data_IF_295750789525
#
_entry.id   IF_295750789525
#
_cell.length_a   1.000
_cell.length_b   1.000
_cell.length_c   1.000
_cell.angle_alpha   90.00
_cell.angle_beta   90.00
_cell.angle_gamma   90.00
#
_symmetry.space_group_name_H-M   'P 1'
#
loop_
_entity.id
_entity.type
_entity.pdbx_description
1 polymer ?
#
# COMPACT_ATOMS: atom_id res chain seq x y z
N UNK A 1 26.24 -22.34 20.92
CA UNK A 1 27.76 -21.11 20.91
C UNK A 1 27.34 -19.84 21.19
N UNK A 2 27.26 -18.97 21.82
CA UNK A 2 27.05 -17.38 22.32
C UNK A 2 27.10 -16.72 21.33
N UNK A 3 26.36 -16.02 20.59
CA UNK A 3 26.88 -14.56 19.88
C UNK A 3 27.47 -13.76 20.60
N UNK A 4 27.98 -12.84 19.77
CA UNK A 4 28.75 -11.63 20.10
C UNK A 4 27.46 -10.64 19.82
N UNK A 5 27.81 -9.31 20.80
CA UNK A 5 26.96 -8.17 21.00
C UNK A 5 26.84 -7.46 19.48
N UNK A 6 28.03 -7.81 18.81
CA UNK A 6 27.96 -7.39 17.85
C UNK A 6 27.00 -7.92 16.51
N UNK A 7 26.81 -9.29 16.70
CA UNK A 7 26.11 -10.23 15.67
C UNK A 7 24.81 -9.98 16.29
N UNK A 8 24.69 -9.55 17.36
CA UNK A 8 23.19 -9.57 18.00
C UNK A 8 22.37 -8.42 17.49
N UNK A 9 23.46 -7.18 17.67
CA UNK A 9 22.92 -5.68 16.94
C UNK A 9 22.80 -5.75 15.36
N UNK A 10 23.73 -6.43 14.97
CA UNK A 10 23.45 -6.93 13.32
C UNK A 10 21.88 -7.69 12.54
N UNK A 11 21.70 -8.96 13.66
CA UNK A 11 20.59 -9.55 13.34
C UNK A 11 19.64 -8.26 13.82
N UNK A 12 19.47 -7.97 15.28
CA UNK A 12 18.69 -6.95 15.35
C UNK A 12 18.02 -5.86 14.45
N UNK A 13 18.83 -5.53 13.77
CA UNK A 13 19.48 -4.17 12.45
C UNK A 13 18.67 -5.01 11.27
N UNK A 14 19.38 -6.17 10.69
CA UNK A 14 18.08 -6.88 10.19
C UNK A 14 16.69 -7.35 10.03
N UNK A 15 16.20 -7.41 11.54
CA UNK A 15 15.16 -7.96 11.53
C UNK A 15 14.02 -6.49 11.74
N UNK A 16 14.59 -5.57 11.87
CA UNK A 16 14.15 -4.12 11.82
C UNK A 16 13.80 -3.60 10.28
N UNK A 17 15.27 -3.67 9.57
CA UNK A 17 14.66 -3.06 8.69
C UNK A 17 13.97 -4.47 7.83
N UNK A 18 13.85 -5.59 7.60
CA UNK A 18 13.07 -6.28 7.24
C UNK A 18 11.47 -6.02 7.79
N UNK A 19 11.09 -5.93 8.88
CA UNK A 19 9.59 -5.25 9.31
C UNK A 19 9.09 -4.32 8.74
N UNK A 20 10.51 -3.10 8.54
CA UNK A 20 9.99 -1.83 7.97
C UNK A 20 9.72 -1.68 6.63
N UNK A 21 10.16 -2.32 6.06
CA UNK A 21 9.75 -3.04 4.37
C UNK A 21 8.81 -3.27 4.33
N UNK A 22 8.65 -4.47 4.82
CA UNK A 22 6.99 -4.98 4.49
C UNK A 22 5.85 -4.18 5.02
N UNK A 23 6.04 -3.64 6.44
CA UNK A 23 4.63 -2.44 6.19
C UNK A 23 4.92 -1.20 5.38
N UNK A 24 6.45 -0.94 5.07
CA UNK A 24 5.94 0.14 4.10
C UNK A 24 5.20 -0.37 2.82
N UNK A 25 6.31 -1.97 2.19
CA UNK A 25 5.61 -2.13 1.01
C UNK A 25 3.95 -2.22 1.16
N UNK A 26 3.22 -2.67 2.24
CA UNK A 26 2.11 -3.25 2.23
C UNK A 26 1.24 -2.24 2.29
N UNK A 27 1.82 -0.61 2.81
CA UNK A 27 0.70 0.38 2.81
C UNK A 27 0.80 1.02 1.28
N UNK A 28 1.89 0.95 0.59
CA UNK A 28 2.01 1.51 -0.73
C UNK A 28 1.22 0.82 -1.60
N UNK A 29 1.41 -0.75 -1.60
CA UNK A 29 0.94 -1.76 -2.34
C UNK A 29 -0.93 -1.93 -2.32
N UNK A 30 -1.45 -1.13 -1.02
CA UNK A 30 -2.63 -1.13 -0.71
C UNK A 30 -3.22 0.09 -1.07
N UNK A 31 -2.51 1.23 -1.74
CA UNK A 31 -2.86 2.53 -2.21
C UNK A 31 -2.90 2.55 -3.09
N UNK A 32 -1.82 1.68 -3.85
CA UNK A 32 -2.20 1.52 -5.62
C UNK A 32 -2.86 0.57 -5.97
N UNK A 33 -3.00 -0.72 -5.49
CA UNK A 33 -4.17 -1.46 -5.34
C UNK A 33 -5.68 -0.87 -5.87
N UNK A 34 -6.10 -0.07 -4.73
CA UNK A 34 -7.13 0.75 -4.79
C UNK A 34 -7.26 2.06 -5.82
N UNK A 35 -6.13 2.06 -6.46
CA UNK A 35 -6.22 3.25 -6.83
C UNK A 35 -6.44 2.43 -8.35
N UNK A 36 -5.36 1.57 -8.66
CA UNK A 36 -5.87 0.75 -9.95
C UNK A 36 -7.14 -0.07 -10.32
N UNK A 37 -7.55 -0.58 -9.18
CA UNK A 37 -9.45 -0.82 -9.43
C UNK A 37 -9.88 0.49 -9.56
N UNK A 38 -9.88 1.58 -8.84
CA UNK A 38 -10.90 2.87 -9.54
C UNK A 38 -10.44 3.14 -10.55
N UNK A 39 -9.17 3.00 -11.43
CA UNK A 39 -9.49 3.29 -12.36
C UNK A 39 -10.20 2.27 -13.55
N UNK A 40 -9.43 0.51 -13.47
CA UNK A 40 -10.53 0.28 -13.49
C UNK A 40 -11.64 -0.04 -13.65
N UNK A 41 -12.98 0.46 -12.81
CA UNK A 41 -14.12 0.77 -12.51
C UNK A 41 -14.39 2.00 -13.44
N UNK A 42 -13.47 2.97 -13.66
CA UNK A 42 -14.26 3.83 -14.45
C UNK A 42 -13.98 3.88 -15.65
N UNK A 43 -13.12 2.86 -16.22
CA UNK A 43 -13.10 2.82 -17.78
C UNK A 43 -14.08 1.54 -17.88
N UNK A 44 -14.53 0.82 -17.67
CA UNK A 44 -15.76 0.07 -17.22
C UNK A 44 -17.25 0.87 -17.01
N UNK A 45 -17.13 2.17 -16.99
CA UNK A 45 -18.56 2.94 -16.68
C UNK A 45 -19.01 2.56 -15.18
N UNK A 46 -18.44 2.45 -14.52
CA UNK A 46 -19.27 2.02 -12.61
C UNK A 46 -19.15 3.16 -12.65
N UNK A 47 -20.25 3.67 -11.76
CA UNK A 47 -20.88 5.12 -11.05
C UNK A 47 -19.81 5.50 -9.89
N UNK A 48 -19.48 6.51 -9.85
CA UNK A 48 -18.63 6.99 -9.28
C UNK A 48 -18.94 6.84 -7.69
N UNK A 49 -20.08 6.61 -7.42
CA UNK A 49 -20.71 6.62 -5.84
C UNK A 49 -20.06 5.04 -5.64
N UNK A 50 -20.67 4.27 -6.52
CA UNK A 50 -19.89 2.60 -6.19
C UNK A 50 -18.80 2.64 -6.16
N UNK A 51 -17.75 3.40 -6.52
CA UNK A 51 -16.25 3.38 -6.78
C UNK A 51 -15.94 3.75 -5.44
N UNK A 52 -16.49 4.70 -4.54
CA UNK A 52 -16.30 5.65 -3.84
C UNK A 52 -16.07 4.47 -2.49
N UNK A 53 -17.26 4.40 -2.61
CA UNK A 53 -17.99 3.05 -1.79
C UNK A 53 -17.47 1.65 -1.47
N UNK A 54 -16.25 1.10 -2.92
CA UNK A 54 -15.90 -0.01 -2.98
C UNK A 54 -14.15 0.39 -2.89
N UNK A 55 -13.62 1.95 -2.95
CA UNK A 55 -12.44 1.43 -2.88
C UNK A 55 -12.08 2.15 -1.73
N UNK A 56 -12.63 3.05 -1.12
CA UNK A 56 -12.81 3.90 0.04
C UNK A 56 -11.64 5.12 -0.05
N UNK A 57 -11.78 5.29 -1.38
CA UNK A 57 -10.81 6.44 -1.72
C UNK A 57 -12.08 7.92 -1.78
N UNK A 58 -11.35 8.96 -1.98
CA UNK A 58 -12.51 10.28 -1.47
C UNK A 58 -12.85 10.69 -3.41
N UNK A 59 -14.19 11.61 -3.45
CA UNK A 59 -14.54 11.71 -4.92
C UNK A 59 -13.14 12.23 -6.02
N UNK A 60 -13.16 13.18 -5.25
CA UNK A 60 -11.81 13.96 -5.83
C UNK A 60 -10.70 13.43 -6.15
N UNK A 61 -10.30 12.32 -5.91
CA UNK A 61 -9.17 11.46 -5.41
C UNK A 61 -9.49 10.39 -7.00
N UNK A 62 -10.47 10.45 -7.00
CA UNK A 62 -11.45 9.30 -8.25
C UNK A 62 -11.42 10.15 -9.33
N UNK A 63 -11.69 11.38 -9.12
CA UNK A 63 -11.90 12.57 -10.26
C UNK A 63 -11.13 12.77 -10.69
N UNK A 64 -9.54 12.91 -10.04
CA UNK A 64 -8.42 13.43 -10.47
C UNK A 64 -7.87 12.03 -11.05
N UNK A 65 -8.50 10.48 -11.35
CA UNK A 65 -8.01 9.43 -12.09
C UNK A 65 -8.69 10.22 -13.62
N UNK A 66 -9.58 10.76 -13.94
CA UNK A 66 -9.98 10.55 -14.92
C UNK A 66 -9.44 11.59 -16.02
N UNK A 67 -8.21 12.17 -15.74
CA UNK A 67 -7.09 12.95 -16.85
C UNK A 67 -6.64 11.87 -17.16
#
# INVERSE_FOLDING_TARGET
>A
MLMTIAEQLEQKGREQGIEQGIELGREEGRKEGKLETARALLRHGVSLDIIVTSTGLSRDKIEALKH
#
